data_IF_853868173292
#
_entry.id   IF_853868173292
#
_cell.length_a   1.000
_cell.length_b   1.000
_cell.length_c   1.000
_cell.angle_alpha   90.00
_cell.angle_beta   90.00
_cell.angle_gamma   90.00
#
_symmetry.space_group_name_H-M   'P 1'
#
loop_
_entity.id
_entity.type
_entity.pdbx_description
1 polymer ?
#
# COMPACT_ATOMS: atom_id res chain seq x y z
N UNK A 1 6.68 20.34 -15.26
CA UNK A 1 5.70 18.77 -15.10
C UNK A 1 6.46 18.14 -14.73
N UNK A 2 6.38 17.19 -13.32
CA UNK A 2 6.84 16.48 -12.96
C UNK A 2 7.16 14.80 -13.52
N UNK A 3 7.75 14.26 -14.20
CA UNK A 3 7.47 12.96 -15.01
C UNK A 3 6.74 12.35 -14.39
N UNK A 4 5.34 11.68 -14.92
CA UNK A 4 5.09 10.70 -14.59
C UNK A 4 5.72 8.94 -14.95
N UNK A 5 5.59 8.53 -13.57
CA UNK A 5 6.49 6.89 -13.83
C UNK A 5 5.99 6.25 -14.97
N UNK A 6 6.31 5.22 -15.46
CA UNK A 6 5.69 4.35 -16.83
C UNK A 6 5.33 3.77 -16.34
N UNK A 7 4.34 2.55 -16.92
CA UNK A 7 3.72 1.06 -15.93
C UNK A 7 5.06 0.49 -15.68
N UNK A 8 5.88 0.07 -16.38
CA UNK A 8 6.86 -0.99 -16.21
C UNK A 8 7.71 -0.52 -15.15
N UNK A 9 8.00 1.00 -14.42
CA UNK A 9 8.31 1.62 -13.49
C UNK A 9 7.63 1.62 -12.55
N UNK A 10 5.96 1.65 -12.77
CA UNK A 10 5.27 1.47 -11.63
C UNK A 10 5.06 0.39 -11.16
N UNK A 11 5.17 -0.85 -12.19
CA UNK A 11 5.45 -2.48 -11.76
C UNK A 11 6.87 -2.52 -10.70
N UNK A 12 7.78 -1.83 -11.73
CA UNK A 12 9.05 -1.90 -10.49
C UNK A 12 8.73 -2.06 -9.19
N UNK A 13 8.18 -0.57 -8.50
CA UNK A 13 8.23 0.07 -7.50
C UNK A 13 7.15 -0.93 -6.79
N UNK A 14 6.19 -1.36 -6.74
CA UNK A 14 5.06 -2.11 -6.24
C UNK A 14 6.00 -3.70 -6.39
N UNK A 15 6.48 -4.14 -7.23
CA UNK A 15 7.39 -4.98 -6.96
C UNK A 15 8.31 -5.01 -5.16
N UNK A 16 9.34 -4.16 -5.66
CA UNK A 16 9.88 -3.87 -4.65
C UNK A 16 9.09 -3.54 -3.13
N UNK A 17 8.25 -2.88 -3.29
CA UNK A 17 7.38 -2.42 -2.29
C UNK A 17 6.74 -3.66 -1.28
N UNK A 18 6.33 -5.02 -2.27
CA UNK A 18 5.66 -6.00 -2.07
C UNK A 18 7.24 -6.60 -1.26
N UNK A 19 8.23 -6.98 -1.68
CA UNK A 19 9.18 -7.66 -1.00
C UNK A 19 9.39 -6.82 0.38
N UNK A 20 9.58 -5.61 0.47
CA UNK A 20 10.01 -4.87 1.84
C UNK A 20 8.74 -5.17 2.57
N UNK A 21 7.25 -4.90 2.23
CA UNK A 21 6.39 -5.87 2.66
C UNK A 21 6.35 -7.09 3.42
N UNK A 22 6.70 -7.99 2.73
CA UNK A 22 6.89 -9.47 3.08
C UNK A 22 8.12 -9.78 3.60
N UNK A 23 8.87 -8.95 3.67
CA UNK A 23 10.27 -9.13 4.87
C UNK A 23 9.53 -8.83 6.29
N UNK A 24 9.13 -8.14 6.14
CA UNK A 24 8.47 -7.32 7.57
C UNK A 24 7.17 -8.57 8.10
N UNK A 25 7.24 -9.42 7.08
CA UNK A 25 6.01 -10.48 7.84
C UNK A 25 4.74 -10.23 7.20
N UNK A 26 4.39 -9.18 5.89
CA UNK A 26 3.00 -8.79 5.76
C UNK A 26 2.21 -10.09 4.92
N UNK A 27 1.03 -10.43 4.54
CA UNK A 27 0.74 -11.49 3.92
C UNK A 27 -0.09 -10.27 2.62
N UNK A 28 1.31 -10.08 1.66
CA UNK A 28 0.95 -9.15 0.10
C UNK A 28 0.39 -9.67 -0.77
N UNK A 29 -0.45 -9.60 -1.93
CA UNK A 29 -0.88 -10.05 -3.31
C UNK A 29 -0.96 -9.22 -3.99
N UNK A 30 0.01 -9.06 -5.21
CA UNK A 30 -0.46 -8.03 -6.54
C UNK A 30 -0.99 -8.23 -7.00
N UNK A 31 -2.35 -6.62 -7.66
CA UNK A 31 -3.38 -7.06 -8.22
C UNK A 31 -3.03 -6.78 -9.80
N UNK A 32 -3.36 -8.00 -10.61
CA UNK A 32 -2.87 -7.49 -12.31
C UNK A 32 -3.99 -6.69 -12.51
N UNK A 33 -5.19 -6.60 -12.59
CA UNK A 33 -6.41 -6.08 -12.42
C UNK A 33 -6.32 -4.30 -12.66
N UNK A 34 -5.84 -3.98 -11.45
CA UNK A 34 -5.91 -2.47 -11.21
C UNK A 34 -4.08 -2.48 -10.27
N UNK A 35 -3.20 -1.72 -10.93
CA UNK A 35 -1.69 -1.87 -10.29
C UNK A 35 -1.98 -1.33 -8.89
N UNK A 36 -1.28 -2.34 -7.69
CA UNK A 36 -1.62 -2.20 -6.43
C UNK A 36 -1.08 -3.45 -5.89
N UNK A 37 -1.30 -3.57 -4.67
CA UNK A 37 -0.68 -4.48 -3.79
C UNK A 37 -2.18 -4.37 -2.39
N UNK A 38 -2.30 -5.63 -2.23
CA UNK A 38 -3.48 -6.02 -1.61
C UNK A 38 -2.72 -6.67 -0.25
N UNK A 39 -3.03 -6.07 0.80
CA UNK A 39 -2.25 -6.71 2.14
C UNK A 39 -3.42 -7.19 2.79
N UNK A 40 -3.14 -8.49 3.20
CA UNK A 40 -4.26 -9.26 4.08
C UNK A 40 -3.14 -9.50 5.68
N UNK A 41 -4.44 -9.76 6.56
CA UNK A 41 -4.14 -10.28 7.82
C UNK A 41 -3.02 -11.91 7.53
N UNK A 42 -2.27 -12.17 8.37
CA UNK A 42 -1.61 -13.40 8.15
C UNK A 42 -2.52 -14.69 8.37
N UNK A 43 -2.52 -15.58 7.35
CA UNK A 43 -3.84 -16.52 7.44
C UNK A 43 -4.90 -16.00 6.83
N UNK A 44 -5.08 -15.46 6.50
CA UNK A 44 -6.09 -14.64 5.99
C UNK A 44 -6.30 -14.77 4.06
N UNK A 45 -7.62 -15.09 3.80
CA UNK A 45 -8.09 -14.99 2.46
C UNK A 45 -8.21 -13.68 1.81
N UNK A 46 -8.46 -13.80 0.49
CA UNK A 46 -9.15 -12.64 0.20
C UNK A 46 -10.54 -11.75 0.59
N UNK A 47 -11.07 -12.33 1.53
CA UNK A 47 -11.94 -11.84 2.58
C UNK A 47 -11.35 -10.90 3.72
N UNK A 48 -10.07 -11.60 3.99
CA UNK A 48 -9.20 -10.81 4.81
C UNK A 48 -8.66 -9.65 4.58
N UNK A 49 -8.30 -8.72 3.51
CA UNK A 49 -7.80 -7.52 3.17
C UNK A 49 -8.29 -6.31 3.88
N UNK A 50 -6.95 -5.96 4.60
CA UNK A 50 -7.10 -5.01 5.52
C UNK A 50 -6.69 -3.13 4.91
N UNK A 51 -6.11 -3.56 3.70
CA UNK A 51 -5.38 -2.33 2.81
C UNK A 51 -5.18 -2.90 1.57
N UNK A 52 -5.49 -1.65 0.52
CA UNK A 52 -4.93 -1.47 -0.63
C UNK A 52 -4.02 -0.59 -0.95
N UNK A 53 -3.37 -0.73 -1.65
CA UNK A 53 -1.57 0.24 -1.67
C UNK A 53 -1.59 0.24 -3.52
N UNK A 54 -1.40 1.82 -3.88
CA UNK A 54 -1.29 1.93 -4.85
C UNK A 54 -0.27 2.66 -5.55
N UNK A 55 0.27 3.11 -6.77
CA UNK A 55 1.11 3.85 -6.99
C UNK A 55 0.55 4.96 -7.91
N UNK A 56 0.60 6.59 -7.37
CA UNK A 56 -0.28 7.79 -8.50
C UNK A 56 1.59 7.91 -8.62
N UNK A 57 1.32 7.08 -10.26
CA UNK A 57 2.22 7.63 -11.38
C UNK A 57 3.00 9.16 -11.32
N UNK A 58 1.81 9.97 -11.42
CA UNK A 58 1.91 11.69 -11.81
C UNK A 58 2.24 12.37 -10.64
N UNK A 59 2.33 11.76 -9.50
CA UNK A 59 2.55 12.31 -8.10
C UNK A 59 3.85 11.96 -7.68
N UNK A 60 4.73 10.61 -8.24
CA UNK A 60 5.53 9.96 -7.59
C UNK A 60 5.55 9.57 -6.24
N UNK A 61 4.27 8.90 -5.80
CA UNK A 61 3.82 8.52 -4.76
C UNK A 61 2.97 7.47 -4.46
N UNK A 62 4.00 6.43 -3.44
CA UNK A 62 2.73 5.32 -2.80
C UNK A 62 1.46 5.86 -2.01
N UNK A 63 0.38 5.22 -2.15
CA UNK A 63 -0.52 5.45 -1.53
C UNK A 63 -1.22 4.29 -1.03
N UNK A 64 -1.99 4.46 0.62
CA UNK A 64 -2.61 3.27 0.51
C UNK A 64 -3.73 3.62 2.41
N UNK A 65 -4.79 3.00 1.66
CA UNK A 65 -6.53 2.82 2.70
C UNK A 65 -7.05 5.06 2.59
N UNK A 66 -6.40 5.67 3.08
CA UNK A 66 -6.81 7.27 2.95
C UNK A 66 -5.65 8.27 2.18
N UNK A 67 -6.60 9.05 1.08
CA UNK A 67 -5.99 9.89 0.26
C UNK A 67 -4.43 10.84 0.83
N UNK A 68 -5.21 11.03 2.21
CA UNK A 68 -3.49 11.62 2.97
C UNK A 68 -2.33 10.61 2.81
N UNK A 69 -2.57 9.44 3.27
CA UNK A 69 -1.23 8.36 3.53
C UNK A 69 -0.59 8.48 2.19
N UNK A 70 0.34 9.30 2.01
CA UNK A 70 0.84 9.36 1.30
C UNK A 70 2.22 9.32 1.21
N UNK A 71 3.27 8.43 0.63
CA UNK A 71 5.11 8.31 0.97
C UNK A 71 5.41 8.23 -0.47
N UNK A 72 6.39 9.11 -0.65
CA UNK A 72 7.06 9.25 -2.03
C UNK A 72 7.70 7.98 -2.20
N UNK A 73 7.87 7.86 -3.53
CA UNK A 73 8.25 6.17 -4.18
C UNK A 73 9.55 6.10 -4.10
N UNK A 74 10.52 7.02 -3.71
CA UNK A 74 12.04 7.29 -3.27
C UNK A 74 12.70 6.34 -2.14
N UNK A 75 11.34 6.33 -0.76
CA UNK A 75 11.59 6.12 0.31
C UNK A 75 10.85 4.81 0.71
N UNK A 76 10.90 3.72 0.13
CA UNK A 76 10.33 2.38 -0.19
C UNK A 76 10.45 2.08 1.32
N UNK A 77 11.30 1.69 1.51
CA UNK A 77 11.38 1.41 3.10
C UNK A 77 11.07 1.49 4.06
N UNK A 78 10.60 3.00 4.22
CA UNK A 78 9.69 4.22 5.00
C UNK A 78 8.14 3.86 4.63
N UNK A 79 8.14 3.83 2.98
CA UNK A 79 6.80 3.64 3.55
C UNK A 79 6.27 2.19 3.89
N UNK A 80 7.28 1.45 3.56
CA UNK A 80 6.90 -0.25 4.06
C UNK A 80 6.59 -0.68 5.94
N UNK A 81 7.38 0.43 6.25
CA UNK A 81 7.73 0.73 8.10
C UNK A 81 6.48 1.25 8.17
N UNK A 82 5.81 2.27 7.78
CA UNK A 82 4.61 3.22 8.24
C UNK A 82 3.67 2.13 7.46
N UNK A 83 3.17 1.50 6.59
CA UNK A 83 2.30 0.34 6.38
C UNK A 83 2.08 -0.69 7.24
N UNK A 84 3.51 -1.19 7.88
CA UNK A 84 3.43 -2.42 8.89
C UNK A 84 2.99 -1.57 10.20
N UNK A 85 3.61 -0.68 10.50
CA UNK A 85 2.83 -0.03 11.51
C UNK A 85 1.24 0.32 12.33
N UNK A 86 0.96 1.10 10.37
CA UNK A 86 -0.60 0.90 10.80
C UNK A 86 -1.52 -0.42 10.47
N UNK A 87 -0.87 -1.31 9.94
CA UNK A 87 -1.32 -2.76 9.97
C UNK A 87 -1.47 -3.48 11.22
N UNK A 88 -0.50 -3.06 12.47
CA UNK A 88 -0.42 -3.30 13.75
C UNK A 88 -1.12 -2.53 15.00
N UNK A 89 -1.54 -1.10 14.16
CA UNK A 89 -2.58 -0.22 14.93
C UNK A 89 -3.55 -0.88 15.51
N UNK A 90 -4.15 -1.66 16.68
CA UNK A 90 -5.66 -1.81 16.74
C UNK A 90 -6.29 -1.04 16.36
N UNK A 91 -6.96 -1.66 15.42
CA UNK A 91 -8.21 -0.92 14.42
C UNK A 91 -8.90 -0.37 15.61
N UNK A 92 -8.93 1.15 15.83
CA UNK A 92 -9.17 2.03 16.61
C UNK A 92 -10.88 1.64 16.79
N UNK A 93 -11.74 1.87 17.31
CA UNK A 93 -13.12 1.16 17.52
C UNK A 93 -13.52 2.21 16.61
N UNK A 94 -13.53 2.92 15.22
CA UNK A 94 -14.24 4.04 14.48
C UNK A 94 -15.60 3.60 14.47
N UNK A 95 -16.08 4.95 15.10
CA UNK A 95 -17.25 4.66 15.32
C UNK A 95 -17.94 4.96 13.98
N UNK A 96 -18.93 4.06 13.97
CA UNK A 96 -19.50 4.58 12.25
C UNK A 96 -20.27 5.18 12.32
N UNK A 97 -19.91 6.36 11.47
CA UNK A 97 -20.09 7.63 11.39
C UNK A 97 -19.10 8.89 11.04
N UNK A 98 -18.14 8.60 9.91
CA UNK A 98 -18.85 10.09 9.05
C UNK A 98 -18.40 9.71 7.84
N UNK A 99 -19.51 10.01 6.87
CA UNK A 99 -19.26 10.06 5.37
C UNK A 99 -19.62 11.44 5.69
N UNK A 100 -19.00 12.30 4.58
CA UNK A 100 -19.35 13.58 3.81
C UNK A 100 -20.31 13.08 2.85
#
# INVERSE_FOLDING_TARGET
MSPSLSRDAELRVLGALCRALIARGLCVQMRDAIPGLTITRPGGTTKDVVGYVVVNRRKGVVSWWRVDNLHPVKDLDVAADRISAFMTEPAASYPPGHRP
#
